data_IF_019528392237
#
_entry.id   IF_019528392237
#
_cell.length_a   1.000
_cell.length_b   1.000
_cell.length_c   1.000
_cell.angle_alpha   90.00
_cell.angle_beta   90.00
_cell.angle_gamma   90.00
#
_symmetry.space_group_name_H-M   'P 1'
#
loop_
_entity.id
_entity.type
_entity.pdbx_description
1 polymer ?
#
# COMPACT_ATOMS: atom_id res chain seq x y z
N UNK A 1 -14.53 -8.64 -3.85
CA UNK A 1 -14.03 -6.92 -4.46
C UNK A 1 -14.67 -5.98 -3.07
N UNK A 2 -13.87 -4.95 -3.18
CA UNK A 2 -14.55 -4.25 -2.16
C UNK A 2 -15.25 -2.75 -2.67
N UNK A 3 -16.31 -2.09 -2.18
CA UNK A 3 -17.06 -0.97 -2.61
C UNK A 3 -16.51 0.01 -2.37
N UNK A 4 -15.19 -0.17 -1.72
CA UNK A 4 -14.13 0.95 -1.62
C UNK A 4 -13.87 1.59 -2.61
N UNK A 5 -13.53 2.70 -3.40
CA UNK A 5 -13.04 3.44 -4.51
C UNK A 5 -12.24 4.75 -4.11
N UNK A 6 -11.25 4.80 -5.16
CA UNK A 6 -10.35 6.10 -4.80
C UNK A 6 -10.33 6.41 -6.52
N UNK A 7 -10.04 7.71 -6.52
CA UNK A 7 -8.99 8.34 -7.84
C UNK A 7 -8.00 8.22 -7.90
N UNK A 8 -7.23 7.00 -8.23
CA UNK A 8 -6.13 6.76 -8.73
C UNK A 8 -5.64 7.13 -9.96
N UNK A 9 -4.13 7.69 -9.23
CA UNK A 9 -3.80 8.28 -10.15
C UNK A 9 -2.48 7.57 -10.54
N UNK A 10 -1.90 6.93 -9.70
CA UNK A 10 -1.11 5.44 -10.37
C UNK A 10 0.20 6.23 -10.93
N UNK A 11 0.56 7.24 -10.80
CA UNK A 11 1.72 8.25 -11.88
C UNK A 11 3.28 7.32 -11.63
N UNK A 12 3.80 7.16 -10.65
CA UNK A 12 4.99 6.47 -10.47
C UNK A 12 4.74 5.02 -10.87
N UNK A 13 3.79 4.61 -10.37
CA UNK A 13 3.44 2.86 -11.18
C UNK A 13 3.68 2.62 -12.46
N UNK A 14 2.81 3.79 -12.85
CA UNK A 14 2.55 3.38 -14.59
C UNK A 14 4.07 4.13 -15.46
N UNK A 15 4.75 4.66 -14.59
CA UNK A 15 6.20 5.73 -15.06
C UNK A 15 7.38 4.62 -14.95
N UNK A 16 7.56 3.96 -13.65
CA UNK A 16 8.99 3.58 -13.39
C UNK A 16 8.58 2.10 -14.33
N UNK A 17 10.29 1.50 -13.87
CA UNK A 17 10.61 -0.33 -14.08
C UNK A 17 9.71 -0.82 -13.11
N UNK A 18 8.46 -1.63 -13.45
CA UNK A 18 8.36 -2.58 -12.27
C UNK A 18 9.07 -4.14 -12.58
N UNK A 19 9.04 -4.47 -11.71
CA UNK A 19 9.42 -6.22 -11.80
C UNK A 19 7.97 -6.73 -11.42
N UNK A 20 7.41 -7.36 -12.61
CA UNK A 20 6.31 -8.37 -12.69
C UNK A 20 6.22 -10.09 -11.96
N UNK A 21 7.79 -10.07 -11.51
CA UNK A 21 7.34 -11.18 -10.87
C UNK A 21 7.20 -11.44 -9.26
N UNK A 22 6.09 -12.30 -9.37
CA UNK A 22 5.10 -12.32 -8.32
C UNK A 22 5.96 -13.38 -7.29
N UNK A 23 7.12 -13.63 -6.46
CA UNK A 23 7.97 -14.14 -6.05
C UNK A 23 7.55 -14.09 -4.25
N UNK A 24 7.35 -14.94 -3.40
CA UNK A 24 7.25 -14.40 -2.22
C UNK A 24 8.13 -14.63 -1.86
N UNK A 25 8.76 -13.88 -0.75
CA UNK A 25 10.07 -13.66 0.34
C UNK A 25 11.31 -13.04 -0.54
N UNK A 26 12.28 -12.41 0.66
CA UNK A 26 13.30 -11.71 0.13
C UNK A 26 13.99 -11.71 -1.21
N UNK A 27 14.44 -11.43 -2.13
CA UNK A 27 15.12 -11.63 -3.42
C UNK A 27 15.44 -10.12 -3.47
N UNK A 28 16.86 -10.24 -4.75
CA UNK A 28 17.69 -9.42 -5.22
C UNK A 28 16.52 -8.75 -6.36
N UNK A 29 16.04 -7.22 -6.60
CA UNK A 29 15.50 -6.66 -7.73
C UNK A 29 16.55 -5.99 -8.19
N UNK A 30 16.40 -6.12 -9.95
CA UNK A 30 17.57 -5.34 -10.29
C UNK A 30 17.01 -4.60 -11.64
N UNK A 31 17.45 -4.19 -11.54
CA UNK A 31 16.71 -3.13 -13.07
C UNK A 31 14.82 -2.34 -13.03
N UNK A 32 14.42 -2.69 -11.89
CA UNK A 32 13.45 -1.88 -11.14
C UNK A 32 13.75 -1.06 -10.20
N UNK A 33 12.39 -0.38 -9.79
CA UNK A 33 11.85 0.30 -9.05
C UNK A 33 11.22 -0.17 -7.87
N UNK A 34 10.05 -0.81 -8.30
CA UNK A 34 9.12 -1.62 -8.14
C UNK A 34 8.78 -3.24 -8.17
N UNK A 35 8.42 -3.91 -7.78
CA UNK A 35 8.07 -5.50 -7.15
C UNK A 35 6.25 -5.36 -7.13
N UNK A 36 5.61 -6.06 -8.13
CA UNK A 36 4.16 -6.46 -7.77
C UNK A 36 3.85 -7.29 -6.54
N UNK A 37 3.40 -7.10 -5.62
CA UNK A 37 3.43 -8.07 -4.62
C UNK A 37 2.17 -8.20 -4.31
N UNK A 38 1.43 -9.18 -3.42
CA UNK A 38 0.36 -9.44 -2.69
C UNK A 38 0.45 -9.09 -1.26
N UNK A 39 -0.71 -8.84 -0.43
CA UNK A 39 -0.60 -8.62 0.71
C UNK A 39 -1.24 -9.96 1.21
N UNK A 40 -0.57 -9.86 3.37
CA UNK A 40 -0.92 -11.21 3.38
C UNK A 40 -1.90 -11.01 4.23
N UNK A 41 -2.93 -11.12 4.71
CA UNK A 41 -4.35 -11.04 5.44
C UNK A 41 -3.91 -11.53 6.86
N UNK A 42 -4.22 -10.79 7.62
CA UNK A 42 -4.47 -11.08 9.26
C UNK A 42 -5.57 -11.33 9.92
N UNK A 43 -5.32 -12.43 10.74
CA UNK A 43 -6.60 -12.90 11.54
C UNK A 43 -7.49 -11.93 12.47
N UNK A 44 -8.73 -11.67 12.03
CA UNK A 44 -9.94 -10.93 13.31
C UNK A 44 -9.29 -9.42 13.27
N UNK A 45 -8.77 -8.56 12.64
CA UNK A 45 -8.77 -7.39 12.32
C UNK A 45 -9.63 -6.21 13.14
N UNK A 46 -9.31 -5.45 13.50
CA UNK A 46 -10.07 -4.17 14.15
C UNK A 46 -9.81 -3.07 14.23
N UNK A 47 -10.34 -1.80 14.00
CA UNK A 47 -9.78 -0.41 14.26
C UNK A 47 -9.52 -0.22 15.65
N UNK A 48 -8.44 0.07 15.96
CA UNK A 48 -8.17 0.62 17.37
C UNK A 48 -8.27 2.20 16.95
N UNK A 49 -7.76 3.46 16.04
CA UNK A 49 -8.20 5.00 16.21
C UNK A 49 -8.06 5.23 14.44
N UNK A 50 -9.24 5.84 14.38
CA UNK A 50 -8.70 7.00 13.15
C UNK A 50 -8.23 8.37 13.25
N UNK A 51 -7.47 8.76 12.90
CA UNK A 51 -7.51 10.46 12.30
C UNK A 51 -8.44 10.86 11.62
N UNK A 52 -9.51 11.66 11.90
CA UNK A 52 -10.77 12.15 11.27
C UNK A 52 -10.07 12.88 10.21
N UNK A 53 -9.14 13.93 10.74
CA UNK A 53 -8.43 15.01 9.91
C UNK A 53 -7.43 14.17 8.51
N UNK A 54 -6.71 13.53 9.21
CA UNK A 54 -5.81 12.81 8.00
C UNK A 54 -6.73 11.58 6.87
N UNK A 55 -7.75 11.52 7.23
CA UNK A 55 -8.66 10.57 6.33
C UNK A 55 -9.35 11.56 5.43
N UNK A 56 -9.77 12.98 5.83
CA UNK A 56 -10.27 13.65 5.41
C UNK A 56 -9.64 14.30 4.24
N UNK A 57 -8.50 15.04 4.25
CA UNK A 57 -7.58 15.99 3.54
C UNK A 57 -6.60 14.49 2.69
N UNK A 58 -6.13 13.66 3.05
CA UNK A 58 -5.61 13.10 2.05
C UNK A 58 -6.63 11.70 1.30
N UNK A 59 -7.62 11.41 1.55
CA UNK A 59 -8.18 10.53 1.42
C UNK A 59 -10.05 11.18 0.69
N UNK A 60 -10.09 12.18 0.91
CA UNK A 60 -11.84 12.74 1.26
C UNK A 60 -13.10 11.87 1.72
N UNK A 61 -12.03 10.85 2.42
CA UNK A 61 -13.24 10.20 3.42
C UNK A 61 -13.56 10.89 4.87
N UNK A 62 -14.47 10.98 5.27
CA UNK A 62 -14.67 11.01 6.95
C UNK A 62 -14.51 9.77 7.97
N UNK A 63 -14.17 10.14 9.13
CA UNK A 63 -14.33 8.90 10.20
C UNK A 63 -15.97 8.29 10.30
N UNK A 64 -16.96 9.18 9.78
CA UNK A 64 -18.55 9.18 9.76
C UNK A 64 -18.75 7.97 8.78
N UNK A 65 -17.93 8.14 7.70
CA UNK A 65 -18.24 7.17 6.52
C UNK A 65 -17.55 5.53 6.46
N UNK A 66 -16.26 6.02 7.60
CA UNK A 66 -15.75 5.00 7.58
C UNK A 66 -16.51 4.13 8.51
N UNK A 67 -17.26 4.79 9.93
CA UNK A 67 -17.93 4.04 11.08
C UNK A 67 -19.09 3.51 10.20
N UNK A 68 -19.89 4.14 9.69
CA UNK A 68 -21.17 3.40 8.65
C UNK A 68 -20.96 2.11 7.78
N UNK A 69 -19.43 1.59 7.75
CA UNK A 69 -18.82 1.08 6.96
C UNK A 69 -17.72 -0.36 7.44
N UNK A 70 -17.64 0.32 8.92
CA UNK A 70 -16.27 -0.41 9.59
C UNK A 70 -16.24 -1.30 9.73
N UNK A 71 -16.79 -2.78 8.86
CA UNK A 71 -16.46 -4.32 8.74
C UNK A 71 -15.40 -3.49 7.31
N UNK A 72 -16.09 -3.71 6.63
CA UNK A 72 -15.38 -3.07 4.86
C UNK A 72 -13.79 -2.21 5.18
N UNK A 73 -14.05 -1.07 5.75
CA UNK A 73 -13.15 -0.09 6.20
C UNK A 73 -11.68 -1.05 7.16
N UNK A 74 -12.41 -1.94 7.77
CA UNK A 74 -11.48 -2.73 8.73
C UNK A 74 -10.44 -3.70 7.55
N UNK A 75 -11.25 -4.43 6.75
CA UNK A 75 -10.56 -5.09 6.19
C UNK A 75 -9.53 -5.10 5.17
N UNK A 76 -9.96 -3.21 4.29
CA UNK A 76 -9.16 -2.62 3.44
C UNK A 76 -7.92 -2.04 4.23
N UNK A 77 -7.86 -1.00 5.75
CA UNK A 77 -7.03 -0.84 6.27
C UNK A 77 -6.03 -2.16 6.82
N UNK A 78 -6.74 -3.11 6.74
CA UNK A 78 -5.69 -4.31 7.72
C UNK A 78 -4.91 -5.01 6.35
N UNK A 79 -5.05 -4.63 5.28
CA UNK A 79 -5.09 -5.39 3.46
C UNK A 79 -5.24 -6.49 3.62
N UNK A 80 -6.60 -6.95 4.31
CA UNK A 80 -7.35 -8.12 3.77
C UNK A 80 -8.03 -8.38 2.60
N UNK A 81 -8.71 -6.92 2.39
CA UNK A 81 -9.35 -6.64 1.19
C UNK A 81 -8.34 -5.49 0.22
N UNK A 82 -8.30 -5.34 -1.15
CA UNK A 82 -7.54 -4.11 -1.61
C UNK A 82 -8.75 -3.77 -2.50
N UNK A 83 -8.30 -1.97 -2.00
CA UNK A 83 -9.65 -1.14 -2.85
C UNK A 83 -9.14 -1.68 -4.67
N UNK A 84 -11.06 -1.42 -4.78
CA UNK A 84 -10.62 -1.93 -6.70
C UNK A 84 -9.90 -0.55 -7.43
N UNK A 85 -8.85 -1.10 -8.12
CA UNK A 85 -7.85 -0.40 -9.03
C UNK A 85 -6.48 0.40 -8.42
N UNK A 86 -6.79 -0.18 -6.99
CA UNK A 86 -5.31 -0.47 -6.47
C UNK A 86 -4.47 -1.65 -6.94
N UNK A 87 -2.97 -1.21 -6.86
CA UNK A 87 -1.81 -2.18 -7.40
C UNK A 87 -0.76 -1.96 -6.46
N UNK A 88 -0.82 -2.90 -5.70
CA UNK A 88 0.23 -3.23 -4.67
C UNK A 88 1.06 -3.48 -5.12
N UNK A 89 2.69 -2.96 -4.77
CA UNK A 89 3.73 -2.90 -4.91
C UNK A 89 4.60 -2.79 -3.40
N UNK A 90 6.09 -3.25 -3.73
CA UNK A 90 7.19 -3.02 -2.69
C UNK A 90 8.33 -2.16 -3.12
N UNK A 91 8.84 -0.67 -2.98
CA UNK A 91 9.81 -0.37 -3.39
C UNK A 91 11.14 -1.03 -3.06
N UNK A 92 11.84 -1.33 -4.54
CA UNK A 92 13.46 -1.62 -3.99
C UNK A 92 13.81 -0.42 -4.10
N UNK A 93 14.98 -0.03 -3.17
CA UNK A 93 15.92 1.01 -2.68
C UNK A 93 17.05 0.14 -2.06
N UNK A 94 18.21 1.58 -1.24
CA UNK A 94 18.98 0.99 -0.80
C UNK A 94 19.66 1.86 0.07
N UNK A 95 20.54 1.97 1.08
CA UNK A 95 20.96 2.56 2.03
C UNK A 95 22.35 2.34 2.83
N UNK A 96 22.90 3.22 3.43
CA UNK A 96 23.68 2.98 4.41
C UNK A 96 22.88 3.21 5.79
N UNK A 97 23.55 2.36 6.63
CA UNK A 97 23.10 1.66 7.77
C UNK A 97 24.27 1.57 8.76
N UNK A 98 24.30 2.27 9.97
CA UNK A 98 25.33 2.56 10.76
C UNK A 98 27.12 2.58 10.04
N UNK A 99 26.60 3.74 8.79
CA UNK A 99 27.99 4.22 8.24
C UNK A 99 28.08 2.93 7.67
N UNK A 100 27.95 1.94 7.02
CA UNK A 100 27.79 0.56 5.99
C UNK A 100 27.02 0.77 5.46
N UNK A 101 27.25 0.40 3.59
CA UNK A 101 26.95 0.72 3.07
C UNK A 101 25.69 -0.83 2.91
N UNK A 102 24.40 -0.80 3.29
CA UNK A 102 23.76 -2.36 3.43
C UNK A 102 23.81 -2.94 2.68
N UNK A 103 23.94 -2.85 1.07
CA UNK A 103 23.48 -3.38 -0.05
C UNK A 103 21.60 -2.91 -0.10
N UNK A 104 21.17 -3.98 -1.11
CA UNK A 104 19.43 -3.58 -1.74
C UNK A 104 18.52 -3.93 -0.13
N UNK A 105 18.18 -2.73 0.47
CA UNK A 105 16.56 -2.85 1.29
C UNK A 105 15.88 -2.58 0.44
N UNK A 106 14.06 -2.68 1.20
CA UNK A 106 13.12 -2.36 0.26
C UNK A 106 12.13 -2.28 1.56
N UNK A 107 11.44 -1.71 0.41
CA UNK A 107 9.50 -2.15 1.69
C UNK A 107 9.27 -3.87 2.17
N UNK A 108 10.11 -4.39 2.94
CA UNK A 108 10.38 -5.26 3.64
C UNK A 108 9.05 -5.69 4.54
N UNK A 109 8.21 -4.68 4.99
CA UNK A 109 7.10 -4.57 5.73
C UNK A 109 5.97 -3.80 5.07
N UNK A 110 5.82 -3.09 4.55
CA UNK A 110 4.99 -2.22 4.06
C UNK A 110 4.96 -2.55 2.41
N UNK A 111 3.41 -2.36 1.79
CA UNK A 111 2.94 -2.29 0.67
C UNK A 111 2.14 -1.06 0.24
N UNK A 112 2.76 -0.19 -0.98
CA UNK A 112 1.99 0.76 -1.81
C UNK A 112 0.67 -0.04 -1.98
N UNK A 113 -0.26 0.17 -2.12
CA UNK A 113 -1.56 0.29 -2.52
C UNK A 113 -1.47 1.34 -4.29
N UNK A 114 -0.81 2.37 -3.96
CA UNK A 114 -1.00 3.31 -5.22
C UNK A 114 -1.20 4.64 -4.62
N UNK A 115 -1.33 5.62 -5.94
CA UNK A 115 -1.03 6.90 -5.41
C UNK A 115 -2.73 7.43 -5.97
N UNK A 116 -3.34 8.28 -4.64
CA UNK A 116 -4.66 8.88 -5.58
C UNK A 116 -4.53 10.04 -5.41
N UNK A 117 -5.51 10.84 -5.78
CA UNK A 117 -5.62 12.09 -6.01
C UNK A 117 -7.03 12.61 -5.41
N UNK A 118 -7.12 13.78 -4.52
CA UNK A 118 -8.35 13.81 -3.48
C UNK A 118 -9.09 15.49 -4.54
N UNK A 119 -9.55 15.73 -3.99
CA UNK A 119 -10.88 16.75 -4.58
C UNK A 119 -10.07 18.36 -4.85
#
# INVERSE_FOLDING_TARGET
STSITFKWENTAIENLPIDEEMVDGPREVRGSNYSLVETTPVVSPSIVSISDKAMKEALDVSKADILQNEEEWTQVLSGNKIPKGAKPIAHCYCGHQFGVFAGQLGDGRAITLGDIRNS
#
